data_IF_851487347898
#
_entry.id   IF_851487347898
#
_cell.length_a   1.000
_cell.length_b   1.000
_cell.length_c   1.000
_cell.angle_alpha   90.00
_cell.angle_beta   90.00
_cell.angle_gamma   90.00
#
_symmetry.space_group_name_H-M   'P 1'
#
loop_
_entity.id
_entity.type
_entity.pdbx_description
1 polymer ?
#
# COMPACT_ATOMS: atom_id res chain seq x y z
N UNK A 1 -27.74 -15.08 -2.10
CA UNK A 1 -28.92 -15.51 -2.43
C UNK A 1 -29.23 -17.31 -1.55
N UNK A 2 -30.51 -17.56 -1.29
CA UNK A 2 -30.93 -18.26 -0.16
C UNK A 2 -31.25 -19.50 -1.18
N UNK A 3 -31.49 -20.28 -0.78
CA UNK A 3 -32.29 -21.53 -1.48
C UNK A 3 -32.45 -22.87 -0.80
N UNK A 4 -33.56 -23.40 -0.75
CA UNK A 4 -34.10 -24.88 0.00
C UNK A 4 -34.90 -26.09 -0.90
N UNK A 5 -34.48 -27.01 -0.46
CA UNK A 5 -35.10 -28.36 -1.34
C UNK A 5 -36.81 -28.18 -1.05
N UNK A 6 -37.10 -28.49 -1.74
CA UNK A 6 -38.80 -28.55 -1.92
C UNK A 6 -39.04 -29.99 -1.81
N UNK A 7 -39.70 -30.44 -0.30
CA UNK A 7 -40.28 -31.58 -0.54
C UNK A 7 -41.73 -32.20 -1.00
N UNK A 8 -42.40 -31.69 -1.00
CA UNK A 8 -43.09 -31.67 -2.13
C UNK A 8 -43.92 -30.44 -2.66
N UNK A 9 -44.51 -30.81 -4.47
CA UNK A 9 -45.09 -30.02 -5.15
C UNK A 9 -46.37 -29.60 -4.55
N UNK A 10 -46.69 -27.91 -4.77
CA UNK A 10 -47.99 -27.17 -4.34
C UNK A 10 -47.89 -26.45 -2.81
N UNK A 11 -46.71 -26.13 -2.82
CA UNK A 11 -46.05 -25.83 -1.50
C UNK A 11 -45.53 -24.18 -1.50
N UNK A 12 -45.85 -23.30 -1.02
CA UNK A 12 -45.59 -22.13 -0.83
C UNK A 12 -44.86 -21.50 0.31
N UNK A 13 -43.71 -21.14 0.64
CA UNK A 13 -42.40 -21.11 1.24
C UNK A 13 -42.64 -19.09 1.70
N UNK A 14 -42.18 -19.54 3.14
CA UNK A 14 -41.91 -17.78 3.49
C UNK A 14 -40.47 -17.92 3.97
N UNK A 15 -39.98 -16.94 3.80
CA UNK A 15 -38.23 -16.80 4.46
C UNK A 15 -38.74 -15.02 4.74
N UNK A 16 -37.79 -15.39 6.04
CA UNK A 16 -37.30 -14.21 6.71
C UNK A 16 -36.02 -13.61 6.93
N UNK A 17 -35.80 -12.49 6.94
CA UNK A 17 -34.12 -12.27 7.11
C UNK A 17 -34.29 -11.30 8.68
N UNK A 18 -33.31 -10.99 9.65
CA UNK A 18 -32.81 -10.10 10.68
C UNK A 18 -31.77 -9.83 10.75
N UNK A 19 -31.59 -8.55 11.40
CA UNK A 19 -30.31 -8.29 11.73
C UNK A 19 -29.82 -8.98 13.32
N UNK A 20 -30.84 -9.09 14.46
CA UNK A 20 -31.10 -10.05 15.34
C UNK A 20 -31.24 -11.15 14.92
N UNK A 21 -30.91 -12.31 16.03
CA UNK A 21 -31.25 -13.51 15.94
C UNK A 21 -32.60 -14.16 16.75
N UNK A 22 -33.29 -13.25 17.38
CA UNK A 22 -34.59 -13.19 17.66
C UNK A 22 -35.56 -12.80 16.94
N UNK A 23 -34.98 -12.74 15.65
CA UNK A 23 -35.99 -11.83 14.48
C UNK A 23 -36.79 -10.48 15.02
N UNK A 24 -36.72 -9.70 15.87
CA UNK A 24 -37.79 -8.83 16.89
C UNK A 24 -38.07 -7.95 15.77
N UNK A 25 -37.76 -7.53 14.21
CA UNK A 25 -37.98 -6.99 13.34
C UNK A 25 -37.58 -7.46 11.70
N UNK A 26 -38.51 -8.65 11.51
CA UNK A 26 -38.03 -9.24 10.44
C UNK A 26 -38.50 -8.68 8.84
N UNK A 27 -37.92 -8.64 8.06
CA UNK A 27 -38.35 -8.47 6.82
C UNK A 27 -38.64 -9.83 6.56
N UNK A 28 -39.83 -10.31 5.54
CA UNK A 28 -40.01 -11.06 5.44
C UNK A 28 -40.19 -11.26 3.44
N UNK A 29 -40.54 -12.59 2.81
CA UNK A 29 -40.67 -12.48 1.50
C UNK A 29 -41.53 -12.37 1.14
N UNK A 30 -42.97 -12.67 2.25
CA UNK A 30 -44.11 -13.11 2.10
C UNK A 30 -43.57 -14.14 1.25
N UNK A 31 -45.03 -15.01 1.27
CA UNK A 31 -45.01 -16.31 0.97
C UNK A 31 -44.94 -16.95 -0.79
N UNK A 32 -44.12 -17.40 -0.83
CA UNK A 32 -43.42 -17.73 -2.35
C UNK A 32 -43.99 -19.06 -3.00
N UNK A 33 -44.01 -19.32 -4.05
CA UNK A 33 -43.94 -20.59 -4.90
C UNK A 33 -42.43 -20.93 -5.93
N UNK A 34 -41.65 -20.59 -4.71
CA UNK A 34 -40.04 -20.53 -4.83
C UNK A 34 -39.43 -21.52 -4.29
N UNK A 35 -37.89 -21.65 -4.84
CA UNK A 35 -37.15 -22.72 -3.90
C UNK A 35 -36.20 -21.61 -3.70
N UNK A 36 -36.02 -20.44 -3.86
CA UNK A 36 -34.74 -19.30 -3.95
C UNK A 36 -35.83 -18.07 -3.67
N UNK A 37 -35.38 -17.25 -2.87
CA UNK A 37 -35.03 -15.67 -2.34
C UNK A 37 -34.30 -15.24 -2.38
N UNK A 38 -33.90 -14.11 -3.08
CA UNK A 38 -32.96 -12.98 -2.78
C UNK A 38 -33.48 -11.93 -1.71
N UNK A 39 -32.77 -11.53 -1.04
CA UNK A 39 -32.51 -10.03 -0.76
C UNK A 39 -31.56 -9.11 -0.98
N UNK A 40 -32.40 -8.29 -1.09
CA UNK A 40 -31.53 -7.05 -2.00
C UNK A 40 -31.23 -5.87 -0.76
N UNK A 41 -30.28 -4.88 -0.96
CA UNK A 41 -29.69 -3.51 -0.05
C UNK A 41 -29.44 -4.04 1.25
N UNK A 42 -28.84 -5.34 1.51
CA UNK A 42 -27.88 -5.75 2.56
C UNK A 42 -26.68 -4.87 3.07
N UNK A 43 -26.37 -4.84 4.23
CA UNK A 43 -25.59 -3.54 4.49
C UNK A 43 -24.20 -4.74 4.82
N UNK A 44 -22.68 -3.77 4.37
CA UNK A 44 -21.62 -4.61 4.41
C UNK A 44 -21.39 -4.55 5.66
N UNK A 45 -20.60 -5.83 6.13
CA UNK A 45 -20.22 -6.32 7.73
C UNK A 45 -21.66 -6.52 8.47
N UNK A 46 -22.81 -6.84 8.08
CA UNK A 46 -23.89 -6.75 8.75
C UNK A 46 -23.98 -8.40 9.12
N UNK A 47 -24.34 -8.69 10.21
CA UNK A 47 -24.32 -11.12 10.15
C UNK A 47 -26.21 -10.22 9.98
N UNK A 48 -26.86 -11.26 9.05
CA UNK A 48 -28.08 -11.55 9.06
C UNK A 48 -28.26 -12.98 8.97
N UNK A 49 -29.47 -12.80 10.06
CA UNK A 49 -29.96 -14.24 10.48
C UNK A 49 -31.30 -14.43 9.26
N UNK A 50 -31.57 -15.56 9.28
CA UNK A 50 -32.72 -16.09 8.03
C UNK A 50 -32.96 -17.02 8.53
N UNK A 51 -34.52 -17.51 8.30
CA UNK A 51 -35.29 -18.55 8.91
C UNK A 51 -36.44 -18.98 7.05
N UNK A 52 -36.68 -20.00 7.30
CA UNK A 52 -37.57 -20.28 7.07
C UNK A 52 -39.04 -21.11 7.02
N UNK A 53 -39.99 -20.97 6.14
CA UNK A 53 -41.11 -22.11 6.82
C UNK A 53 -42.13 -22.20 5.50
N UNK A 54 -42.75 -23.26 5.83
CA UNK A 54 -43.66 -23.78 4.48
C UNK A 54 -45.07 -23.75 4.44
N UNK A 55 -46.19 -23.51 3.49
CA UNK A 55 -47.25 -23.49 3.52
C UNK A 55 -48.25 -24.46 2.83
N UNK A 56 -49.11 -24.85 3.07
CA UNK A 56 -50.02 -25.15 2.04
C UNK A 56 -51.34 -24.76 1.96
N UNK A 57 -51.47 -24.24 0.69
CA UNK A 57 -52.84 -23.20 0.33
C UNK A 57 -53.57 -24.73 -0.12
N UNK A 58 -54.60 -25.38 0.37
CA UNK A 58 -55.94 -26.22 -0.17
C UNK A 58 -55.33 -27.92 -0.16
N UNK A 59 -56.03 -28.99 -0.79
CA UNK A 59 -57.37 -28.97 0.01
C UNK A 59 -57.43 -28.95 1.68
N UNK A 60 -56.26 -29.37 2.46
CA UNK A 60 -55.73 -28.98 3.76
C UNK A 60 -54.98 -27.92 3.91
N UNK A 61 -55.03 -26.98 4.56
CA UNK A 61 -53.92 -25.64 4.88
C UNK A 61 -53.56 -25.81 6.09
N UNK A 62 -52.29 -25.76 6.22
CA UNK A 62 -51.32 -26.23 7.12
C UNK A 62 -50.34 -25.08 6.71
N UNK A 63 -49.43 -24.61 8.17
CA UNK A 63 -48.18 -23.76 7.71
C UNK A 63 -47.24 -24.39 9.36
N UNK A 64 -46.12 -24.32 8.76
CA UNK A 64 -44.88 -25.53 9.39
C UNK A 64 -44.77 -24.42 11.02
N UNK A 65 -43.76 -25.00 11.47
CA UNK A 65 -43.24 -23.99 12.19
C UNK A 65 -41.97 -23.69 11.69
N UNK A 66 -41.07 -22.69 12.06
CA UNK A 66 -39.67 -22.05 11.29
C UNK A 66 -39.01 -23.08 11.63
N UNK A 67 -37.66 -23.26 10.46
CA UNK A 67 -36.54 -23.81 10.55
C UNK A 67 -36.12 -23.08 11.59
N UNK A 68 -35.01 -24.16 12.03
CA UNK A 68 -33.79 -23.60 12.97
C UNK A 68 -32.96 -21.95 12.07
N UNK A 69 -32.36 -21.10 12.65
CA UNK A 69 -31.91 -20.40 11.97
C UNK A 69 -30.71 -20.47 11.43
N UNK A 70 -30.36 -19.74 10.59
CA UNK A 70 -29.22 -19.46 9.84
C UNK A 70 -28.74 -18.43 9.56
N UNK A 71 -27.58 -18.00 9.81
CA UNK A 71 -26.94 -16.79 9.85
C UNK A 71 -25.84 -16.68 8.72
N UNK A 72 -25.44 -15.38 7.67
CA UNK A 72 -24.73 -14.66 6.70
C UNK A 72 -23.87 -13.34 7.37
N UNK A 73 -22.58 -13.37 7.54
CA UNK A 73 -21.83 -11.80 7.49
C UNK A 73 -21.93 -11.55 5.93
N UNK A 74 -22.26 -10.21 5.58
CA UNK A 74 -22.27 -9.73 4.38
C UNK A 74 -20.99 -9.09 3.94
N UNK A 75 -20.12 -8.90 2.71
CA UNK A 75 -19.15 -8.87 2.42
C UNK A 75 -19.18 -8.21 1.30
N UNK A 76 -19.37 -6.81 0.79
CA UNK A 76 -19.17 -6.43 -0.52
C UNK A 76 -17.82 -5.77 -0.71
N UNK A 77 -17.06 -5.35 0.82
CA UNK A 77 -15.54 -4.26 0.71
C UNK A 77 -14.79 -5.43 -0.42
N UNK A 78 -14.23 -4.94 -1.23
CA UNK A 78 -12.93 -5.47 -1.82
C UNK A 78 -11.26 -5.14 -0.63
N UNK A 79 -10.53 -6.07 -0.82
CA UNK A 79 -9.64 -5.89 -0.17
C UNK A 79 -8.66 -4.74 -0.45
N UNK A 80 -8.11 -4.27 0.54
CA UNK A 80 -7.16 -2.89 0.16
C UNK A 80 -5.94 -3.13 -0.31
N UNK A 81 -5.48 -2.61 -1.50
CA UNK A 81 -3.38 -3.37 -1.43
C UNK A 81 -2.56 -2.15 -1.07
N UNK A 82 -1.64 -1.98 -0.71
CA UNK A 82 -0.11 -1.00 -0.59
C UNK A 82 0.78 -2.05 -0.51
N UNK A 83 1.37 -1.08 -1.62
CA UNK A 83 2.77 -1.50 -2.25
C UNK A 83 3.68 -0.35 -2.15
N UNK A 84 4.69 -0.03 -1.70
CA UNK A 84 5.66 0.63 -1.65
C UNK A 84 6.83 0.42 -3.00
N UNK A 85 6.95 1.78 -3.60
CA UNK A 85 7.84 1.70 -4.73
C UNK A 85 9.06 1.55 -4.51
N UNK A 86 9.81 0.81 -5.42
CA UNK A 86 10.70 -0.01 -5.54
C UNK A 86 11.94 -0.07 -6.28
N UNK A 87 13.34 0.63 -6.11
CA UNK A 87 14.48 1.13 -7.07
C UNK A 87 15.03 -0.36 -7.03
N UNK A 88 15.95 -0.69 -8.19
CA UNK A 88 16.52 -1.57 -8.01
C UNK A 88 18.02 -1.35 -9.67
N UNK A 89 18.89 -1.63 -9.70
CA UNK A 89 20.08 -2.24 -10.44
C UNK A 89 19.98 -3.36 -11.06
N UNK A 90 19.16 -4.48 -10.84
CA UNK A 90 18.83 -5.67 -11.12
C UNK A 90 17.71 -6.06 -12.26
N UNK A 91 18.04 -6.80 -12.65
CA UNK A 91 17.19 -7.49 -13.74
C UNK A 91 16.09 -8.34 -13.47
N UNK A 92 16.02 -8.42 -11.79
CA UNK A 92 14.90 -9.08 -11.15
C UNK A 92 14.90 -8.62 -10.11
N UNK A 93 13.61 -8.54 -9.13
CA UNK A 93 13.42 -8.22 -7.73
C UNK A 93 12.35 -8.50 -7.45
N UNK A 94 12.26 -8.16 -5.90
CA UNK A 94 11.16 -9.05 -5.18
C UNK A 94 10.39 -7.77 -5.04
N UNK A 95 9.49 -7.95 -5.30
CA UNK A 95 8.13 -6.86 -5.05
C UNK A 95 7.35 -7.44 -3.52
N UNK A 96 7.20 -6.38 -3.34
CA UNK A 96 6.28 -7.04 -1.29
C UNK A 96 5.56 -5.79 -1.24
N UNK A 97 4.07 -6.26 -0.93
CA UNK A 97 2.97 -5.56 -0.44
C UNK A 97 2.59 -6.04 1.31
N UNK A 98 1.30 -4.87 1.22
CA UNK A 98 -0.07 -5.37 1.96
C UNK A 98 -1.23 -5.69 1.87
N UNK A 99 -1.73 -6.15 2.00
CA UNK A 99 -3.59 -6.40 1.66
C UNK A 99 -3.84 -6.64 3.06
N UNK A 100 -5.47 -6.15 3.11
CA UNK A 100 -6.05 -6.00 4.23
C UNK A 100 -8.01 -5.95 3.45
N UNK A 101 -8.31 -6.88 4.17
CA UNK A 101 -9.76 -7.43 4.31
C UNK A 101 -10.13 -7.81 5.57
N UNK A 102 -11.18 -7.03 6.23
CA UNK A 102 -11.60 -7.52 7.35
C UNK A 102 -12.47 -8.05 7.84
N UNK A 103 -13.26 -8.28 6.78
CA UNK A 103 -14.66 -8.72 6.76
C UNK A 103 -14.83 -10.40 6.35
N UNK A 104 -14.23 -10.46 5.39
CA UNK A 104 -13.94 -12.02 4.57
C UNK A 104 -12.43 -12.55 4.32
N UNK A 105 -11.83 -11.32 4.76
CA UNK A 105 -10.20 -11.74 5.07
C UNK A 105 -9.90 -12.11 3.40
N UNK A 106 -7.99 -12.48 2.88
CA UNK A 106 -7.75 -12.21 1.66
C UNK A 106 -7.93 -13.90 1.05
N UNK A 107 -8.21 -13.96 0.00
CA UNK A 107 -8.27 -15.86 -0.31
C UNK A 107 -6.72 -15.57 -1.76
N UNK A 108 -6.84 -14.48 -2.36
CA UNK A 108 -5.45 -14.50 -2.82
C UNK A 108 -4.79 -13.19 -3.46
N UNK A 109 -3.48 -13.22 -3.53
CA UNK A 109 -2.86 -12.26 -4.36
C UNK A 109 -2.35 -12.44 -5.88
N UNK A 110 -2.37 -11.88 -6.64
CA UNK A 110 -2.08 -12.51 -7.76
C UNK A 110 -0.95 -11.18 -8.26
N UNK A 111 -0.15 -11.32 -8.69
CA UNK A 111 1.43 -10.05 -9.45
C UNK A 111 1.21 -10.40 -10.88
N UNK A 112 0.96 -9.49 -11.45
CA UNK A 112 0.87 -10.11 -13.46
C UNK A 112 0.65 -11.61 -13.87
N UNK A 113 -0.58 -11.70 -13.15
CA UNK A 113 -0.81 -13.08 -12.92
C UNK A 113 -0.82 -14.53 -12.25
N UNK A 114 0.51 -13.75 -11.46
CA UNK A 114 1.11 -15.31 -10.90
C UNK A 114 0.77 -15.30 -9.20
N UNK A 115 0.35 -16.14 -9.18
CA UNK A 115 0.08 -16.19 -7.85
C UNK A 115 1.72 -15.63 -6.86
N UNK A 116 1.23 -14.40 -5.67
CA UNK A 116 2.36 -14.16 -4.44
C UNK A 116 2.41 -15.17 -3.62
N UNK A 117 3.77 -15.19 -3.12
CA UNK A 117 4.11 -15.85 -1.80
C UNK A 117 4.20 -15.11 -0.33
N UNK A 118 3.46 -15.63 0.66
CA UNK A 118 3.18 -15.39 1.68
C UNK A 118 2.69 -16.27 3.02
N UNK A 119 3.21 -16.07 3.81
CA UNK A 119 3.23 -17.12 4.85
C UNK A 119 2.14 -16.88 6.20
N UNK A 120 1.27 -15.23 6.21
CA UNK A 120 0.25 -14.81 6.81
C UNK A 120 -0.68 -14.43 6.35
N UNK A 121 -1.74 -15.17 5.72
CA UNK A 121 -2.69 -15.05 4.71
C UNK A 121 -2.90 -13.88 4.04
N UNK A 122 -1.87 -13.76 2.89
CA UNK A 122 -1.61 -12.61 2.42
C UNK A 122 -2.02 -11.43 3.27
N UNK A 123 -1.49 -10.76 4.14
CA UNK A 123 -1.48 -9.51 5.38
C UNK A 123 -0.25 -9.23 4.83
N UNK A 124 0.71 -9.82 4.34
CA UNK A 124 2.32 -9.65 3.50
C UNK A 124 2.28 -10.46 2.61
N UNK A 125 2.50 -10.30 1.15
CA UNK A 125 3.28 -10.82 0.79
C UNK A 125 4.16 -10.38 -0.28
N UNK A 126 5.02 -11.53 -1.10
CA UNK A 126 6.17 -10.74 -2.16
C UNK A 126 5.56 -11.71 -2.69
N UNK A 127 6.33 -11.10 -4.12
CA UNK A 127 6.92 -11.74 -5.49
C UNK A 127 8.07 -11.20 -6.31
N UNK A 128 8.68 -12.35 -6.79
CA UNK A 128 9.99 -12.23 -7.70
C UNK A 128 9.85 -12.12 -8.92
N UNK A 129 9.64 -11.28 -9.70
CA UNK A 129 9.72 -10.70 -10.78
C UNK A 129 10.91 -10.64 -11.56
N UNK A 130 10.77 -11.02 -12.44
CA UNK A 130 12.22 -11.07 -13.85
C UNK A 130 12.05 -10.17 -14.74
N UNK A 131 12.87 -10.26 -15.68
CA UNK A 131 13.07 -9.37 -16.87
C UNK A 131 12.72 -8.55 -17.00
N UNK A 132 13.38 -7.30 -15.54
CA UNK A 132 13.10 -5.87 -15.64
C UNK A 132 13.58 -5.34 -16.59
N UNK A 133 13.25 -4.44 -17.40
CA UNK A 133 14.17 -3.21 -18.46
C UNK A 133 14.26 -1.84 -17.13
N UNK A 134 15.60 -1.17 -18.02
CA UNK A 134 15.72 -0.17 -17.96
C UNK A 134 15.07 1.15 -17.70
N UNK A 135 14.75 1.47 -16.50
CA UNK A 135 13.41 2.75 -16.59
C UNK A 135 12.16 1.63 -15.16
N UNK A 136 11.24 2.27 -15.89
CA UNK A 136 10.27 1.96 -15.29
C UNK A 136 9.17 1.00 -15.31
N UNK A 137 8.92 -0.21 -14.71
CA UNK A 137 8.94 -1.53 -15.23
C UNK A 137 6.92 -1.32 -14.14
N UNK A 138 5.60 -1.46 -14.81
CA UNK A 138 4.68 -1.88 -13.95
C UNK A 138 4.04 -3.01 -14.17
N UNK A 139 3.33 -3.47 -12.86
CA UNK A 139 3.10 -4.55 -12.70
C UNK A 139 1.40 -4.62 -12.38
N UNK A 140 0.40 -5.37 -12.40
CA UNK A 140 -0.60 -5.64 -12.14
C UNK A 140 -0.56 -6.33 -11.19
N UNK A 141 -1.33 -5.62 -10.11
CA UNK A 141 -1.74 -6.12 -8.67
C UNK A 141 -3.16 -6.63 -8.47
N UNK A 142 -3.60 -7.76 -8.30
CA UNK A 142 -4.83 -7.82 -8.10
C UNK A 142 -4.88 -8.75 -6.62
N UNK A 143 -5.40 -8.22 -5.97
CA UNK A 143 -6.24 -9.33 -4.47
C UNK A 143 -8.21 -9.69 -4.39
N UNK A 144 -8.68 -10.80 -4.32
CA UNK A 144 -9.23 -11.14 -3.82
C UNK A 144 -9.36 -11.89 -2.49
N UNK A 145 -10.73 -11.27 -2.46
CA UNK A 145 -11.36 -11.91 -0.64
C UNK A 145 -11.76 -13.09 -0.90
N UNK A 146 -12.08 -13.62 0.50
CA UNK A 146 -13.05 -14.81 0.23
C UNK A 146 -14.59 -14.84 0.18
N UNK A 147 -15.60 -13.43 0.14
CA UNK A 147 -16.78 -13.61 0.06
C UNK A 147 -17.22 -14.28 -1.27
N UNK A 148 -18.69 -14.30 -0.74
CA UNK A 148 -19.35 -15.12 -2.12
C UNK A 148 -20.62 -14.80 -2.37
N UNK A 149 -20.31 -13.43 -3.88
CA UNK A 149 -19.17 -14.07 -4.53
C UNK A 149 -18.01 -12.95 -3.93
N UNK A 150 -16.86 -13.24 -4.44
CA UNK A 150 -15.39 -13.05 -3.94
C UNK A 150 -15.88 -11.26 -4.83
N UNK A 151 -15.18 -10.75 -3.49
CA UNK A 151 -15.01 -9.36 -4.22
C UNK A 151 -13.33 -9.14 -4.41
N UNK A 152 -12.65 -8.41 -5.37
CA UNK A 152 -11.22 -7.89 -6.01
C UNK A 152 -11.20 -6.60 -6.04
N UNK A 153 -9.65 -6.24 -6.00
CA UNK A 153 -9.14 -5.08 -5.96
C UNK A 153 -8.05 -5.20 -7.07
N UNK A 154 -7.33 -3.99 -7.64
CA UNK A 154 -6.69 -4.03 -8.35
C UNK A 154 -5.99 -2.72 -8.54
N UNK A 155 -4.26 -2.97 -8.17
CA UNK A 155 -3.57 -1.81 -8.06
C UNK A 155 -2.18 -1.94 -9.06
N UNK A 156 -1.75 -0.94 -9.43
CA UNK A 156 -0.58 -1.14 -10.27
C UNK A 156 1.10 -0.92 -9.55
N UNK A 157 1.46 -1.87 -9.45
CA UNK A 157 3.18 -1.89 -8.68
C UNK A 157 4.18 -1.27 -10.09
N UNK A 158 4.99 -0.55 -9.19
CA UNK A 158 5.68 0.39 -10.00
C UNK A 158 7.56 -0.10 -9.66
N UNK A 159 8.28 -0.33 -10.08
CA UNK A 159 9.44 -1.08 -9.88
C UNK A 159 10.34 -0.32 -10.78
N UNK A 160 10.84 0.75 -10.42
CA UNK A 160 11.83 1.40 -11.44
C UNK A 160 14.08 0.49 -11.32
N UNK A 161 14.27 0.23 -12.66
CA UNK A 161 15.62 -0.44 -12.75
C UNK A 161 16.62 0.89 -13.45
N UNK A 162 17.54 1.16 -12.51
CA UNK A 162 18.74 1.65 -13.02
C UNK A 162 20.00 0.94 -13.37
N UNK A 163 20.21 0.59 -14.40
CA UNK A 163 21.16 -0.15 -15.11
C UNK A 163 22.45 0.61 -15.48
N UNK A 164 22.25 1.72 -15.07
CA UNK A 164 23.75 2.77 -15.81
C UNK A 164 23.60 4.43 -14.70
N UNK A 165 23.39 3.87 -13.33
CA UNK A 165 23.44 4.46 -12.13
C UNK A 165 24.30 5.72 -12.23
N UNK A 166 25.80 5.83 -13.14
CA UNK A 166 26.89 6.97 -13.14
C UNK A 166 26.74 7.53 -14.28
N UNK A 167 25.89 6.85 -15.23
CA UNK A 167 25.33 7.67 -16.54
C UNK A 167 24.95 9.30 -16.33
N UNK A 168 25.34 9.89 -17.75
CA UNK A 168 24.24 11.57 -17.09
C UNK A 168 23.35 11.43 -18.90
N UNK A 169 22.53 10.42 -19.12
CA UNK A 169 22.01 10.54 -20.01
C UNK A 169 20.94 11.44 -21.14
N UNK A 170 21.11 12.84 -20.37
CA UNK A 170 20.40 13.91 -20.45
C UNK A 170 21.87 14.73 -20.76
N UNK A 171 22.92 14.98 -20.03
CA UNK A 171 24.48 15.84 -20.69
C UNK A 171 23.97 17.11 -19.64
N UNK A 172 23.39 16.97 -18.37
CA UNK A 172 23.04 18.22 -17.86
C UNK A 172 24.03 17.89 -16.18
N UNK A 173 25.30 17.34 -16.17
CA UNK A 173 26.22 16.87 -15.27
C UNK A 173 25.35 16.13 -14.20
N UNK A 174 24.76 15.93 -13.95
CA UNK A 174 23.41 14.95 -12.77
C UNK A 174 23.65 13.44 -13.68
N UNK A 175 23.83 12.60 -12.55
CA UNK A 175 23.45 11.21 -12.99
C UNK A 175 22.47 10.67 -12.34
N UNK A 176 22.17 9.53 -13.49
CA UNK A 176 20.57 9.13 -13.50
C UNK A 176 20.12 8.33 -12.56
N UNK A 177 21.19 7.95 -11.60
CA UNK A 177 20.78 7.84 -10.12
C UNK A 177 20.42 8.94 -9.20
N UNK A 178 21.07 10.12 -9.52
CA UNK A 178 20.80 11.39 -8.38
C UNK A 178 19.29 11.83 -9.12
N UNK A 179 19.31 11.86 -10.66
CA UNK A 179 17.99 12.46 -10.97
C UNK A 179 16.92 11.25 -10.28
N UNK A 180 17.22 10.05 -10.27
CA UNK A 180 15.84 9.38 -9.55
C UNK A 180 15.79 9.77 -8.16
N UNK A 181 17.04 9.54 -7.70
CA UNK A 181 16.89 9.72 -6.04
C UNK A 181 16.53 11.25 -5.82
N UNK A 182 16.42 12.42 -6.54
CA UNK A 182 16.17 13.61 -5.58
C UNK A 182 15.19 14.23 -5.99
N UNK A 183 14.47 13.05 -7.20
CA UNK A 183 13.32 13.25 -7.64
C UNK A 183 12.81 14.31 -8.86
N UNK A 184 14.33 14.47 -9.59
CA UNK A 184 14.04 15.54 -10.28
C UNK A 184 13.18 15.02 -11.75
N UNK A 185 12.54 15.87 -12.39
CA UNK A 185 11.60 15.57 -13.10
C UNK A 185 12.46 15.95 -14.06
N UNK A 186 12.15 14.84 -15.37
CA UNK A 186 12.93 14.81 -16.80
C UNK A 186 12.08 15.74 -17.74
N UNK A 187 13.51 16.90 -18.31
CA UNK A 187 12.78 18.40 -19.06
C UNK A 187 13.54 19.40 -17.84
N UNK A 188 13.70 19.37 -16.48
CA UNK A 188 13.44 20.66 -15.71
C UNK A 188 14.03 21.60 -15.87
N UNK A 189 14.01 22.87 -16.46
CA UNK A 189 14.76 23.71 -16.84
C UNK A 189 15.89 24.08 -16.12
N UNK A 190 15.68 24.06 -14.63
CA UNK A 190 17.14 24.18 -14.22
C UNK A 190 17.17 23.17 -12.97
N UNK A 191 17.38 21.71 -13.04
CA UNK A 191 17.69 20.73 -12.39
C UNK A 191 18.52 20.56 -11.27
N UNK A 192 19.93 21.44 -11.41
CA UNK A 192 20.64 21.28 -10.19
C UNK A 192 20.02 21.94 -9.25
N UNK A 193 18.81 23.21 -9.39
CA UNK A 193 18.72 23.62 -8.30
C UNK A 193 17.62 22.70 -7.21
N UNK A 194 17.49 21.81 -7.93
CA UNK A 194 17.65 20.40 -6.81
C UNK A 194 18.15 19.82 -6.18
N UNK A 195 19.82 19.94 -6.65
CA UNK A 195 20.76 19.09 -5.91
C UNK A 195 20.59 19.37 -4.27
N UNK A 196 21.36 18.90 -3.60
CA UNK A 196 21.87 19.33 -2.22
C UNK A 196 22.64 20.30 -1.95
N UNK A 197 21.62 21.58 -1.49
CA UNK A 197 22.70 22.87 -0.92
C UNK A 197 22.58 22.35 1.06
N UNK A 198 24.11 23.63 0.67
CA UNK A 198 24.70 23.71 2.16
C UNK A 198 25.02 25.29 2.48
N UNK A 199 24.71 25.24 3.63
CA UNK A 199 24.67 26.55 4.54
C UNK A 199 25.14 26.90 5.17
N UNK A 200 25.77 27.98 6.09
CA UNK A 200 26.23 28.36 7.65
C UNK A 200 25.01 28.36 8.32
N UNK A 201 24.25 27.95 9.07
CA UNK A 201 22.83 28.71 10.17
C UNK A 201 23.98 28.99 11.36
N UNK A 202 23.42 30.54 12.05
CA UNK A 202 23.55 30.48 13.36
C UNK A 202 22.87 29.91 14.18
N UNK A 203 23.13 29.05 15.36
CA UNK A 203 22.26 28.70 16.21
C UNK A 203 21.34 30.10 17.20
N UNK A 204 20.27 30.41 17.52
CA UNK A 204 19.38 31.11 17.83
C UNK A 204 19.92 30.71 19.59
N UNK A 205 20.33 31.81 20.37
CA UNK A 205 20.99 31.67 21.75
C UNK A 205 22.52 31.81 22.12
N UNK A 206 23.03 30.35 21.50
CA UNK A 206 24.09 30.07 21.85
C UNK A 206 25.01 31.17 20.76
N UNK A 207 24.62 31.28 19.75
CA UNK A 207 25.57 31.76 18.27
C UNK A 207 26.41 30.95 17.44
N UNK A 208 26.26 29.65 17.94
CA UNK A 208 27.23 28.64 17.48
C UNK A 208 26.42 28.49 16.05
N UNK A 209 28.05 28.53 15.11
CA UNK A 209 27.56 27.98 13.25
C UNK A 209 27.45 26.92 13.80
N UNK A 210 26.92 26.36 12.49
CA UNK A 210 27.11 24.96 11.97
C UNK A 210 26.69 24.75 10.82
N UNK A 211 27.14 23.80 10.08
CA UNK A 211 27.30 23.68 8.49
C UNK A 211 25.75 22.83 8.69
N UNK A 212 24.62 23.36 7.89
CA UNK A 212 23.86 22.56 7.33
C UNK A 212 23.44 22.10 5.87
N UNK A 213 23.17 20.81 5.86
CA UNK A 213 23.09 21.02 4.34
C UNK A 213 21.20 20.37 3.95
N UNK A 214 20.54 20.62 2.92
CA UNK A 214 19.37 20.55 2.34
C UNK A 214 19.64 20.22 1.52
N UNK A 215 18.55 18.36 1.13
CA UNK A 215 18.18 18.00 -0.13
C UNK A 215 16.95 17.32 -0.15
N UNK A 216 16.91 16.68 -1.75
CA UNK A 216 15.51 15.89 -1.53
C UNK A 216 15.88 14.56 -1.57
N UNK A 217 14.79 13.57 -0.81
CA UNK A 217 15.10 12.51 -0.76
C UNK A 217 13.80 12.22 -1.36
N UNK A 218 13.03 10.83 -2.00
CA UNK A 218 12.04 9.66 -1.97
C UNK A 218 11.12 9.67 -0.62
N UNK A 219 10.24 9.77 -0.36
CA UNK A 219 9.04 9.31 0.67
C UNK A 219 9.21 7.87 0.93
N UNK A 220 8.86 7.76 -0.36
CA UNK A 220 8.98 5.93 -0.86
C UNK A 220 9.79 5.37 -1.34
N UNK A 221 11.46 4.59 -0.60
CA UNK A 221 12.87 5.02 -0.87
C UNK A 221 13.03 3.49 -0.86
N UNK A 222 12.27 2.14 -0.84
CA UNK A 222 13.05 0.93 -1.27
C UNK A 222 14.07 0.67 -1.92
N UNK A 223 14.93 0.44 -2.04
CA UNK A 223 16.16 -0.04 -2.96
C UNK A 223 16.87 1.00 -2.98
N UNK A 224 16.73 2.28 -2.28
CA UNK A 224 17.26 3.51 -2.24
C UNK A 224 18.24 3.57 -0.74
N UNK A 225 19.61 3.87 -0.63
CA UNK A 225 20.10 4.62 0.57
C UNK A 225 20.71 5.99 0.09
N UNK A 226 20.59 6.46 1.23
CA UNK A 226 21.12 7.83 1.45
C UNK A 226 21.96 8.53 1.97
N UNK A 227 23.11 8.29 1.85
CA UNK A 227 24.44 8.11 3.05
C UNK A 227 24.93 9.92 3.28
N UNK A 228 25.01 10.08 4.18
CA UNK A 228 25.47 12.04 4.57
C UNK A 228 26.74 11.45 4.74
N UNK A 229 27.68 12.13 4.17
CA UNK A 229 29.15 11.75 3.92
C UNK A 229 30.02 13.00 4.67
N UNK A 230 30.52 13.20 5.66
CA UNK A 230 31.36 14.28 6.17
C UNK A 230 32.99 14.31 6.44
N UNK A 231 33.25 15.75 5.94
CA UNK A 231 34.80 15.87 5.88
C UNK A 231 35.69 17.11 6.45
N UNK A 232 36.56 16.58 7.07
CA UNK A 232 37.68 17.67 7.42
C UNK A 232 38.55 18.33 6.76
N UNK A 233 39.18 17.47 5.22
CA UNK A 233 40.11 17.76 4.20
C UNK A 233 39.59 16.90 2.90
N UNK A 234 38.65 16.87 2.63
CA UNK A 234 38.16 16.29 1.18
C UNK A 234 38.80 15.21 0.79
N UNK A 235 39.80 14.42 1.79
CA UNK A 235 40.35 12.98 1.12
C UNK A 235 39.54 11.98 2.11
N UNK A 236 39.74 12.20 2.83
CA UNK A 236 38.85 11.29 4.06
C UNK A 236 37.40 11.39 4.42
N UNK A 237 36.44 10.56 3.95
CA UNK A 237 34.93 10.65 4.41
C UNK A 237 34.19 9.63 5.33
N UNK A 238 33.65 10.40 6.25
CA UNK A 238 33.24 9.90 7.13
C UNK A 238 31.57 9.71 6.80
N UNK A 239 31.32 8.41 6.61
CA UNK A 239 30.02 7.99 6.21
C UNK A 239 28.89 6.89 7.35
N UNK A 240 29.82 7.28 8.59
CA UNK A 240 29.27 6.30 9.64
C UNK A 240 27.58 7.59 10.45
N UNK A 241 27.66 8.61 10.04
CA UNK A 241 26.53 9.86 10.08
C UNK A 241 27.17 10.25 11.79
N UNK A 242 27.98 10.01 12.40
CA UNK A 242 28.06 10.54 13.93
C UNK A 242 28.05 11.80 14.39
N UNK A 243 28.62 12.74 12.89
CA UNK A 243 28.36 14.05 12.79
C UNK A 243 27.03 14.05 12.23
N UNK A 244 26.38 13.63 12.01
CA UNK A 244 25.23 14.02 11.09
C UNK A 244 24.16 13.87 12.18
N UNK A 245 23.15 15.54 12.37
CA UNK A 245 21.75 15.28 13.07
C UNK A 245 20.95 15.83 12.17
N UNK A 246 20.01 15.36 11.81
CA UNK A 246 18.55 15.24 11.09
C UNK A 246 17.68 16.46 11.98
N UNK A 247 17.31 17.62 11.00
CA UNK A 247 16.68 18.22 12.05
C UNK A 247 15.42 18.71 11.82
N UNK A 248 15.47 18.75 10.49
CA UNK A 248 13.83 18.29 10.18
C UNK A 248 13.17 17.90 8.16
N UNK A 249 12.22 17.41 8.28
CA UNK A 249 11.91 16.88 6.70
C UNK A 249 10.37 17.52 6.81
N UNK A 250 10.41 17.91 5.75
CA UNK A 250 9.38 18.67 5.05
C UNK A 250 8.50 18.27 3.51
N UNK A 251 7.31 17.71 3.58
CA UNK A 251 7.31 16.82 2.13
C UNK A 251 6.97 18.00 0.91
N UNK A 252 7.66 18.12 -0.38
CA UNK A 252 7.80 18.67 -1.02
C UNK A 252 6.52 18.82 -2.05
N UNK A 253 5.18 18.76 -1.69
CA UNK A 253 3.52 18.15 -2.14
C UNK A 253 3.65 17.43 -3.37
N UNK A 254 4.89 17.29 -4.08
CA UNK A 254 4.70 16.28 -5.21
C UNK A 254 4.22 15.22 -5.12
N UNK A 255 3.63 14.92 -3.55
CA UNK A 255 3.22 13.32 -3.43
C UNK A 255 4.57 11.90 -3.16
N UNK A 256 5.54 12.46 -3.73
CA UNK A 256 6.94 11.31 -3.70
C UNK A 256 8.55 11.36 -3.66
N UNK A 257 8.38 12.84 -3.02
CA UNK A 257 9.99 13.54 -2.10
C UNK A 257 9.58 14.38 -1.00
N UNK A 258 10.36 14.26 -0.14
CA UNK A 258 10.60 15.25 1.37
C UNK A 258 11.65 16.27 0.64
N UNK A 259 12.15 17.31 1.57
CA UNK A 259 13.15 18.26 1.75
C UNK A 259 13.71 17.50 3.21
N UNK A 260 14.79 17.16 2.94
CA UNK A 260 15.08 16.73 4.36
C UNK A 260 16.75 17.68 4.91
N UNK A 261 16.59 18.31 6.00
CA UNK A 261 17.54 19.60 6.71
C UNK A 261 18.21 18.78 7.36
N UNK A 262 19.84 18.58 7.75
CA UNK A 262 20.58 18.40 8.40
C UNK A 262 21.52 19.21 8.65
N UNK A 263 22.22 18.88 10.38
CA UNK A 263 23.20 19.41 10.86
C UNK A 263 24.76 18.86 11.07
N UNK A 264 25.35 19.58 10.61
CA UNK A 264 26.49 18.61 11.09
C UNK A 264 27.16 19.20 12.64
N UNK A 265 27.90 18.05 12.99
CA UNK A 265 28.29 18.31 14.81
C UNK A 265 30.33 17.84 14.99
N UNK A 266 30.59 18.69 15.41
CA UNK A 266 30.08 19.81 16.67
C UNK A 266 30.14 21.39 15.59
N UNK A 267 29.58 22.20 16.44
CA UNK A 267 29.69 23.46 15.66
C UNK A 267 30.73 23.79 14.97
N UNK A 268 30.76 24.59 14.15
CA UNK A 268 32.37 25.27 13.55
C UNK A 268 33.02 26.03 14.48
N UNK A 269 34.21 25.89 14.60
CA UNK A 269 34.65 26.70 15.86
C UNK A 269 35.90 26.95 15.63
N UNK A 270 36.86 27.61 15.98
CA UNK A 270 38.59 28.02 15.46
C UNK A 270 39.32 26.95 15.62
N UNK A 271 38.85 26.19 16.44
CA UNK A 271 39.65 24.27 16.46
C UNK A 271 39.02 23.27 15.68
N UNK A 272 37.72 23.83 14.48
CA UNK A 272 37.52 23.27 13.57
C UNK A 272 36.79 23.79 12.58
N UNK A 273 37.83 24.44 12.08
CA UNK A 273 37.85 25.95 10.81
C UNK A 273 37.35 25.28 9.27
N UNK A 274 37.43 23.93 9.06
CA UNK A 274 36.70 23.38 7.93
C UNK A 274 36.24 22.15 8.12
N UNK A 275 34.56 22.18 7.41
CA UNK A 275 34.10 20.73 7.21
C UNK A 275 32.93 20.94 5.96
N UNK A 276 33.37 19.57 5.34
CA UNK A 276 32.59 19.76 4.50
C UNK A 276 31.49 18.10 4.46
N UNK A 277 30.47 17.97 3.61
CA UNK A 277 29.48 17.85 3.79
C UNK A 277 29.20 17.26 1.88
N UNK A 278 28.88 16.42 1.92
CA UNK A 278 27.64 15.51 0.38
C UNK A 278 26.97 14.66 1.39
N UNK A 279 26.15 14.88 -0.12
CA UNK A 279 24.98 13.33 -0.49
C UNK A 279 25.32 11.66 -0.94
N UNK A 280 25.82 11.09 -0.73
CA UNK A 280 26.04 9.84 -1.27
C UNK A 280 24.50 8.65 -1.70
N UNK A 281 24.16 8.41 -2.57
CA UNK A 281 23.44 7.71 -2.77
C UNK A 281 23.67 6.63 -3.91
N UNK A 282 22.95 5.27 -3.25
CA UNK A 282 23.32 3.97 -3.74
C UNK A 282 21.92 3.59 -3.95
N UNK A 283 22.04 2.40 -5.14
CA UNK A 283 20.61 1.16 -5.12
C UNK A 283 20.95 -0.40 -4.20
N UNK A 284 20.25 -0.45 -3.85
CA UNK A 284 20.29 -2.25 -2.97
C UNK A 284 20.13 -3.05 -3.87
#
# INVERSE_FOLDING_TARGET
>A
MLSWNQPASGLEYEVQRAVTSDFASPISSGYIASSTNTFASLADGQIYYYRARMRRQGPLTWTSNWTPQISSTQDATAPVISIPALTTSSASATLSGTTQDTTSGISSVLVAGDAATTSNSFAIWTKTVPSLVDGSNSFTVIATDNASPPNSSSVTAIIYRITTATADANNNGISNLLEHALGIPAGTANPRSMLPSATLQTEPGSGDKYLTMQFRRRIQRAGLSYTIETSSNLATWDNTGASVQEVGTVPTGDGTTEVVTIRVTPAMSGGNPKKFVRLSVTTN
#
